data_IF_122581944508
#
_entry.id   IF_122581944508
#
_cell.length_a   1.000
_cell.length_b   1.000
_cell.length_c   1.000
_cell.angle_alpha   90.00
_cell.angle_beta   90.00
_cell.angle_gamma   90.00
#
_symmetry.space_group_name_H-M   'P 1'
#
loop_
_entity.id
_entity.type
_entity.pdbx_description
1 polymer ?
#
# COMPACT_ATOMS: atom_id res chain seq x y z
N UNK A 1 3.37 -2.85 38.08
CA UNK A 1 4.01 -2.54 36.61
C UNK A 1 4.05 -3.58 35.68
N UNK A 2 3.29 -4.27 35.34
CA UNK A 2 3.18 -5.49 34.67
C UNK A 2 3.07 -5.36 33.33
N UNK A 3 4.22 -6.08 32.73
CA UNK A 3 4.26 -6.35 31.35
C UNK A 3 3.81 -6.34 30.73
N UNK A 4 3.55 -5.73 29.44
CA UNK A 4 2.40 -5.47 28.37
C UNK A 4 2.42 -6.73 27.05
N UNK A 5 2.93 -7.60 27.96
CA UNK A 5 3.90 -8.96 26.91
C UNK A 5 2.79 -10.30 27.55
N UNK A 6 1.52 -10.27 28.30
CA UNK A 6 1.02 -11.52 28.96
C UNK A 6 -0.61 -11.27 28.65
N UNK A 7 -0.66 -10.17 27.37
CA UNK A 7 -2.28 -10.44 27.40
C UNK A 7 -2.69 -11.65 27.04
N UNK A 8 -4.05 -12.32 26.73
CA UNK A 8 -4.85 -12.58 26.22
C UNK A 8 -4.72 -13.17 24.50
N UNK A 9 -4.31 -11.88 24.01
CA UNK A 9 -4.05 -11.77 22.47
C UNK A 9 -2.23 -11.89 22.32
N UNK A 10 -1.55 -11.93 23.30
CA UNK A 10 -0.36 -12.27 23.27
C UNK A 10 -0.17 -13.72 23.20
N UNK A 11 -0.63 -14.14 24.20
CA UNK A 11 -0.57 -15.75 23.97
C UNK A 11 -1.18 -16.50 22.92
N UNK A 12 -2.72 -15.89 22.35
CA UNK A 12 -2.85 -16.61 21.05
C UNK A 12 -1.89 -16.21 20.00
N UNK A 13 -1.05 -15.36 19.86
CA UNK A 13 -0.23 -14.67 18.91
C UNK A 13 0.73 -15.85 19.30
N UNK A 14 1.40 -16.38 20.19
CA UNK A 14 2.19 -17.28 20.53
C UNK A 14 1.99 -18.46 20.20
N UNK A 15 0.77 -18.61 20.80
CA UNK A 15 0.26 -20.32 20.03
C UNK A 15 -0.11 -20.65 18.83
N UNK A 16 -0.50 -19.18 18.24
CA UNK A 16 -0.40 -19.67 16.49
C UNK A 16 0.81 -19.85 15.66
N UNK A 17 2.01 -18.69 16.38
CA UNK A 17 3.18 -18.95 15.70
C UNK A 17 3.84 -20.45 16.01
N UNK A 18 3.42 -20.87 17.16
CA UNK A 18 4.25 -21.90 17.51
C UNK A 18 3.45 -23.01 16.36
N UNK A 19 2.45 -23.04 16.67
CA UNK A 19 1.33 -23.84 15.46
C UNK A 19 2.04 -23.70 14.33
N UNK A 20 2.30 -22.49 13.39
CA UNK A 20 3.00 -22.45 12.41
C UNK A 20 4.29 -22.67 12.40
N UNK A 21 4.81 -22.59 13.16
CA UNK A 21 6.31 -23.59 13.07
C UNK A 21 6.34 -24.86 13.36
N UNK A 22 5.67 -25.59 13.92
CA UNK A 22 5.27 -27.05 14.37
C UNK A 22 5.15 -27.55 13.11
N UNK A 23 4.12 -26.78 12.37
CA UNK A 23 3.63 -27.55 10.12
C UNK A 23 4.64 -27.53 9.90
N UNK A 24 5.23 -25.71 9.51
CA UNK A 24 6.38 -25.87 8.47
C UNK A 24 7.14 -26.66 9.09
N UNK A 25 8.15 -26.88 10.12
CA UNK A 25 8.71 -28.08 10.09
C UNK A 25 8.72 -29.18 10.07
N UNK A 26 7.16 -29.68 10.30
CA UNK A 26 7.23 -31.22 9.50
C UNK A 26 6.87 -31.60 8.30
N UNK A 27 6.44 -30.01 7.68
CA UNK A 27 6.33 -30.07 5.92
C UNK A 27 7.77 -30.34 5.26
N UNK A 28 8.66 -29.43 5.84
CA UNK A 28 9.88 -29.67 5.22
C UNK A 28 10.57 -30.58 5.38
N UNK A 29 10.47 -31.66 6.97
CA UNK A 29 11.05 -32.71 6.98
C UNK A 29 10.25 -33.50 6.15
N UNK A 30 9.34 -34.18 6.36
CA UNK A 30 8.69 -35.27 5.13
C UNK A 30 9.31 -34.89 4.00
N UNK A 31 9.35 -33.76 3.31
CA UNK A 31 10.22 -32.92 1.86
C UNK A 31 11.32 -33.73 1.76
N UNK A 32 12.39 -33.08 2.71
CA UNK A 32 13.43 -34.04 2.53
C UNK A 32 13.40 -35.38 2.70
N UNK A 33 13.19 -35.79 3.94
CA UNK A 33 12.76 -37.39 3.70
C UNK A 33 12.81 -37.88 2.59
N UNK A 34 11.57 -37.40 2.21
CA UNK A 34 11.65 -38.04 0.47
C UNK A 34 12.58 -38.01 -0.44
N UNK A 35 13.43 -36.74 -0.39
CA UNK A 35 14.20 -36.16 -1.42
C UNK A 35 15.77 -37.46 -0.95
N UNK A 36 15.71 -37.72 0.47
CA UNK A 36 17.08 -38.16 0.82
C UNK A 36 16.98 -39.70 0.71
N UNK A 37 15.69 -40.19 0.81
CA UNK A 37 15.39 -41.92 0.36
C UNK A 37 15.21 -41.79 -1.02
N UNK A 38 14.74 -40.76 -2.02
CA UNK A 38 15.09 -41.09 -3.78
C UNK A 38 16.42 -41.29 -3.81
N UNK A 39 17.18 -40.43 -2.91
CA UNK A 39 18.85 -40.26 -3.50
C UNK A 39 19.43 -41.81 -2.73
N UNK A 40 18.77 -42.59 -2.11
CA UNK A 40 19.26 -43.89 -1.53
C UNK A 40 19.94 -43.76 -0.07
N UNK A 41 19.50 -42.67 0.45
CA UNK A 41 20.00 -42.67 1.82
C UNK A 41 19.26 -43.57 2.66
N UNK A 42 19.69 -44.57 3.29
CA UNK A 42 19.25 -45.30 5.00
C UNK A 42 19.27 -44.36 5.70
N UNK A 43 17.78 -44.20 6.70
CA UNK A 43 17.65 -43.43 7.77
C UNK A 43 17.28 -41.96 7.84
N UNK A 44 16.23 -42.02 6.16
CA UNK A 44 16.16 -40.58 5.50
C UNK A 44 15.11 -39.55 6.04
N UNK A 45 14.92 -40.19 7.23
CA UNK A 45 14.23 -39.27 8.59
C UNK A 45 15.04 -38.62 9.10
N UNK A 46 15.94 -39.15 9.93
CA UNK A 46 17.27 -38.67 10.64
C UNK A 46 17.94 -37.45 10.35
N UNK A 47 18.35 -38.43 8.87
CA UNK A 47 19.31 -37.48 8.06
C UNK A 47 18.10 -35.82 7.72
N UNK A 48 16.66 -36.21 7.28
CA UNK A 48 16.26 -34.85 7.43
C UNK A 48 15.71 -33.89 8.19
N UNK A 49 15.70 -34.56 9.64
CA UNK A 49 15.66 -33.60 10.73
C UNK A 49 17.04 -32.96 11.30
N UNK A 50 18.30 -33.80 10.75
CA UNK A 50 19.75 -33.46 10.79
C UNK A 50 19.96 -32.28 10.05
N UNK A 51 19.60 -32.08 9.31
CA UNK A 51 19.37 -31.18 7.86
C UNK A 51 18.67 -30.09 8.32
N UNK A 52 17.53 -30.16 8.69
CA UNK A 52 16.77 -28.79 9.06
C UNK A 52 17.46 -28.35 10.04
N UNK A 53 17.95 -29.00 11.47
CA UNK A 53 18.61 -28.35 12.31
C UNK A 53 19.64 -27.41 12.08
N UNK A 54 21.07 -28.34 11.12
CA UNK A 54 21.54 -27.78 10.36
C UNK A 54 21.94 -26.39 9.72
N UNK A 55 20.15 -26.22 9.02
CA UNK A 55 19.75 -25.05 8.13
C UNK A 55 19.54 -24.13 8.60
N UNK A 56 18.47 -24.05 10.05
CA UNK A 56 17.47 -23.59 10.54
C UNK A 56 17.63 -23.20 12.07
N UNK A 57 18.46 -23.99 12.77
CA UNK A 57 18.21 -23.39 14.02
C UNK A 57 19.77 -23.63 14.39
N UNK A 58 20.16 -22.11 14.97
CA UNK A 58 20.80 -21.36 15.02
C UNK A 58 21.46 -20.90 16.58
N UNK A 59 22.61 -21.42 17.00
CA UNK A 59 22.88 -20.90 18.39
C UNK A 59 23.54 -19.86 18.64
N UNK A 60 23.85 -19.05 19.82
CA UNK A 60 24.74 -17.85 19.87
C UNK A 60 25.98 -18.90 20.44
N UNK A 61 27.33 -18.57 20.24
CA UNK A 61 28.32 -19.59 20.81
C UNK A 61 28.30 -19.41 22.24
N UNK A 62 28.58 -18.57 22.52
CA UNK A 62 29.02 -17.70 24.31
C UNK A 62 27.48 -18.38 24.99
N UNK A 63 26.31 -18.72 24.87
CA UNK A 63 25.34 -18.40 25.34
C UNK A 63 24.32 -19.86 24.91
N UNK A 64 24.85 -20.56 23.77
CA UNK A 64 23.78 -21.74 23.28
C UNK A 64 22.54 -21.09 23.21
N UNK A 65 22.11 -20.11 23.37
CA UNK A 65 20.50 -20.19 23.56
C UNK A 65 20.18 -19.45 21.46
N UNK A 66 19.35 -19.94 21.60
CA UNK A 66 18.91 -19.79 20.24
C UNK A 66 18.99 -18.07 19.28
N UNK A 67 19.61 -18.22 18.21
CA UNK A 67 19.91 -16.85 17.95
C UNK A 67 18.89 -16.24 16.86
N UNK A 68 17.86 -15.09 17.08
CA UNK A 68 17.27 -14.89 16.58
C UNK A 68 17.21 -13.21 15.58
N UNK A 69 18.82 -13.42 15.36
CA UNK A 69 19.25 -12.81 13.73
C UNK A 69 18.79 -12.78 12.50
N UNK A 70 18.18 -12.29 11.63
CA UNK A 70 17.70 -12.35 10.59
C UNK A 70 18.44 -12.86 9.31
N UNK A 71 19.46 -12.52 9.75
CA UNK A 71 20.66 -12.90 8.98
C UNK A 71 21.42 -14.56 8.45
N UNK A 72 20.76 -15.33 9.20
CA UNK A 72 20.50 -16.86 9.08
C UNK A 72 19.07 -17.26 8.32
N UNK A 73 18.95 -18.70 7.07
CA UNK A 73 17.94 -19.05 6.95
C UNK A 73 16.83 -19.58 8.21
N UNK A 74 15.34 -19.27 7.51
CA UNK A 74 14.41 -19.96 9.06
C UNK A 74 13.48 -20.29 8.64
N UNK A 75 12.52 -20.89 9.27
CA UNK A 75 11.48 -21.36 8.45
C UNK A 75 10.48 -20.56 8.57
N UNK A 76 9.70 -20.35 7.64
CA UNK A 76 8.34 -19.49 7.95
C UNK A 76 7.58 -19.30 8.98
N UNK A 77 6.94 -18.49 9.35
CA UNK A 77 6.46 -18.34 10.59
C UNK A 77 4.75 -17.88 10.47
N UNK A 78 4.59 -18.07 9.48
CA UNK A 78 2.85 -18.22 8.49
C UNK A 78 2.86 -19.08 7.67
N UNK A 79 1.14 -19.47 7.04
CA UNK A 79 1.41 -19.99 6.07
C UNK A 79 0.71 -19.02 4.68
N UNK A 80 1.38 -17.92 4.70
CA UNK A 80 1.03 -17.23 3.61
C UNK A 80 2.13 -17.95 2.32
N UNK A 81 1.72 -18.31 0.82
CA UNK A 81 2.26 -18.79 0.36
C UNK A 81 2.09 -20.46 0.41
N UNK A 82 1.02 -21.13 1.26
CA UNK A 82 1.75 -22.23 2.18
C UNK A 82 2.95 -22.83 2.38
N UNK A 83 3.50 -22.06 3.31
CA UNK A 83 5.04 -21.85 3.46
C UNK A 83 5.77 -21.95 2.68
N UNK A 84 5.75 -21.46 1.65
CA UNK A 84 7.00 -21.38 0.32
C UNK A 84 6.71 -22.68 -0.48
N UNK A 85 5.76 -23.41 -0.42
CA UNK A 85 5.81 -24.86 -1.43
C UNK A 85 4.85 -24.27 -2.36
N UNK A 86 3.63 -23.93 -2.00
CA UNK A 86 2.77 -22.95 -3.12
C UNK A 86 3.21 -21.82 -3.96
N UNK A 87 5.15 -21.41 -3.40
CA UNK A 87 5.49 -20.43 -4.38
C UNK A 87 5.49 -20.61 -5.68
N UNK A 88 5.14 -20.03 -6.51
CA UNK A 88 5.68 -19.54 -7.60
C UNK A 88 6.69 -19.75 -8.03
N UNK A 89 7.94 -19.77 -7.54
CA UNK A 89 9.40 -19.59 -7.57
C UNK A 89 9.71 -21.42 -7.95
N UNK A 90 8.64 -22.52 -7.37
CA UNK A 90 9.44 -24.02 -7.46
C UNK A 90 8.29 -24.66 -8.91
N UNK A 91 7.19 -23.77 -9.48
CA UNK A 91 6.48 -24.21 -10.21
C UNK A 91 7.06 -24.53 -11.95
N UNK A 92 7.08 -25.31 -12.58
CA UNK A 92 7.41 -25.12 -13.75
C UNK A 92 6.76 -24.22 -14.79
N UNK A 93 7.19 -23.49 -15.62
CA UNK A 93 7.06 -22.71 -16.76
C UNK A 93 5.06 -23.35 -16.98
N UNK A 94 4.85 -24.39 -17.31
CA UNK A 94 3.24 -25.31 -17.57
C UNK A 94 2.85 -25.02 -16.45
N UNK A 95 2.62 -25.34 -15.18
CA UNK A 95 2.10 -25.26 -14.31
C UNK A 95 1.70 -23.74 -13.42
N UNK A 96 2.83 -23.06 -14.28
CA UNK A 96 2.40 -21.64 -13.77
C UNK A 96 1.45 -21.25 -14.64
N UNK A 97 1.53 -21.71 -16.42
CA UNK A 97 0.61 -21.14 -17.05
C UNK A 97 -1.16 -21.79 -16.70
N UNK A 98 -0.91 -23.01 -16.03
CA UNK A 98 -2.23 -23.50 -15.79
C UNK A 98 -2.76 -22.43 -14.16
N UNK A 99 -1.99 -22.51 -13.57
CA UNK A 99 -2.57 -21.87 -12.30
C UNK A 99 -2.94 -20.49 -12.80
N UNK A 100 -2.21 -20.21 -13.30
CA UNK A 100 -2.76 -18.45 -14.13
C UNK A 100 -3.88 -18.50 -14.31
N UNK A 101 -3.75 -19.81 -15.62
CA UNK A 101 -5.17 -19.70 -15.95
C UNK A 101 -6.43 -19.66 -14.98
N UNK A 102 -6.24 -21.16 -13.61
CA UNK A 102 -7.43 -21.16 -13.82
C UNK A 102 -7.87 -20.22 -12.22
N UNK A 103 -6.50 -19.41 -12.05
CA UNK A 103 -7.00 -18.16 -10.76
C UNK A 103 -7.92 -17.14 -11.69
N UNK A 104 -7.75 -17.06 -12.89
CA UNK A 104 -7.93 -16.11 -13.89
C UNK A 104 -9.64 -16.39 -14.28
N UNK A 105 -9.85 -17.99 -14.36
CA UNK A 105 -11.19 -18.59 -14.61
C UNK A 105 -12.08 -18.17 -13.28
N UNK A 106 -11.47 -18.51 -12.21
CA UNK A 106 -12.18 -18.22 -10.84
C UNK A 106 -12.11 -16.98 -10.53
N UNK A 107 -11.50 -15.75 -10.58
CA UNK A 107 -11.80 -14.31 -11.04
C UNK A 107 -12.75 -14.43 -11.92
N UNK A 108 -13.02 -14.67 -12.96
CA UNK A 108 -13.69 -14.41 -13.95
C UNK A 108 -15.10 -14.60 -13.71
N UNK A 109 -14.63 -15.87 -13.40
CA UNK A 109 -16.33 -16.44 -11.70
C UNK A 109 -17.00 -15.62 -10.86
N UNK A 110 -16.03 -15.49 -10.32
CA UNK A 110 -16.34 -14.62 -8.69
C UNK A 110 -16.97 -13.08 -9.59
N UNK A 111 -16.32 -12.36 -10.38
CA UNK A 111 -17.55 -11.21 -10.80
C UNK A 111 -18.72 -11.32 -11.33
N UNK A 112 -18.49 -12.67 -12.37
CA UNK A 112 -20.02 -12.93 -13.28
C UNK A 112 -21.29 -13.45 -11.46
N UNK A 113 -20.58 -13.56 -10.11
CA UNK A 113 -21.37 -14.35 -9.30
C UNK A 113 -22.38 -13.00 -8.66
N UNK A 114 -23.74 -13.33 -8.15
CA UNK A 114 -24.54 -11.97 -7.59
C UNK A 114 -23.55 -11.30 -6.49
N UNK A 115 -22.75 -11.84 -5.49
CA UNK A 115 -21.62 -10.61 -5.47
C UNK A 115 -21.31 -9.86 -5.75
N UNK A 116 -20.07 -10.67 -6.71
CA UNK A 116 -19.49 -9.71 -7.82
C UNK A 116 -19.71 -9.02 -8.65
N UNK A 117 -21.21 -9.08 -8.97
CA UNK A 117 -22.45 -8.33 -10.03
C UNK A 117 -23.15 -7.22 -8.73
N UNK A 118 -23.12 -7.24 -7.11
CA UNK A 118 -23.48 -6.01 -6.24
C UNK A 118 -22.30 -5.34 -6.28
N UNK A 119 -20.80 -5.81 -6.06
CA UNK A 119 -19.69 -5.00 -5.86
C UNK A 119 -19.44 -3.91 -7.06
N UNK A 120 -19.86 -4.58 -8.32
CA UNK A 120 -19.51 -4.05 -9.18
C UNK A 120 -20.82 -2.75 -9.36
N UNK A 121 -21.99 -2.96 -8.99
CA UNK A 121 -22.92 -2.33 -8.72
C UNK A 121 -22.75 -0.78 -8.21
N UNK A 122 -22.40 -1.72 -7.26
CA UNK A 122 -21.76 -0.16 -6.24
C UNK A 122 -20.96 0.91 -6.68
N UNK A 123 -19.63 0.30 -7.05
CA UNK A 123 -18.89 0.95 -7.61
C UNK A 123 -19.37 1.81 -8.77
N UNK A 124 -20.54 1.32 -9.75
CA UNK A 124 -20.68 2.06 -10.91
C UNK A 124 -21.73 3.37 -9.98
N UNK A 125 -22.03 3.03 -9.40
CA UNK A 125 -23.15 3.73 -8.71
C UNK A 125 -22.37 5.00 -8.23
N UNK A 126 -21.18 4.75 -7.00
CA UNK A 126 -20.27 5.49 -6.72
C UNK A 126 -19.47 6.80 -7.65
N UNK A 127 -19.34 5.81 -8.96
CA UNK A 127 -18.86 6.83 -9.94
C UNK A 127 -19.53 7.75 -10.69
N UNK A 128 -21.12 6.94 -10.76
CA UNK A 128 -22.11 8.14 -11.51
C UNK A 128 -22.33 9.30 -10.62
N UNK A 129 -22.34 9.13 -8.64
CA UNK A 129 -22.33 9.92 -7.82
C UNK A 129 -21.24 10.78 -8.24
N UNK A 130 -19.91 10.49 -8.53
CA UNK A 130 -19.04 11.17 -8.37
C UNK A 130 -18.92 12.24 -10.22
N UNK A 131 -19.40 11.76 -10.95
CA UNK A 131 -19.19 12.76 -12.57
C UNK A 131 -20.71 13.14 -12.46
N UNK A 132 -21.69 13.10 -11.66
CA UNK A 132 -22.89 14.00 -11.71
C UNK A 132 -22.05 15.37 -10.43
N UNK A 133 -21.45 15.10 -9.42
CA UNK A 133 -20.65 16.40 -8.40
C UNK A 133 -19.47 16.61 -9.98
N UNK A 134 -18.90 16.38 -10.18
CA UNK A 134 -17.46 16.82 -11.03
C UNK A 134 -18.43 17.66 -12.13
N UNK A 135 -19.18 17.35 -12.81
CA UNK A 135 -20.46 18.07 -14.14
C UNK A 135 -20.78 19.27 -13.49
N UNK A 136 -20.80 19.98 -11.73
CA UNK A 136 -21.17 20.88 -11.20
C UNK A 136 -20.26 21.54 -10.99
N UNK A 137 -18.83 20.87 -10.94
CA UNK A 137 -18.05 21.68 -10.34
C UNK A 137 -16.87 22.71 -11.26
N UNK A 138 -16.79 24.38 -11.44
CA UNK A 138 -16.45 24.95 -12.40
C UNK A 138 -14.72 24.68 -11.66
N UNK A 139 -13.94 24.59 -12.79
CA UNK A 139 -12.31 24.62 -12.74
C UNK A 139 -11.94 23.14 -12.58
N UNK A 140 -12.98 22.46 -12.26
CA UNK A 140 -12.29 20.56 -11.79
C UNK A 140 -12.47 20.02 -12.79
N UNK A 141 -11.11 19.12 -13.35
CA UNK A 141 -11.21 18.10 -14.60
C UNK A 141 -10.50 16.98 -13.94
N UNK A 142 -10.81 16.00 -13.66
CA UNK A 142 -10.55 14.32 -13.32
C UNK A 142 -9.73 13.88 -14.73
N UNK A 143 -8.44 13.49 -14.96
CA UNK A 143 -8.13 13.19 -16.24
C UNK A 143 -8.25 11.36 -15.79
N UNK A 144 -7.52 11.40 -14.98
CA UNK A 144 -7.72 9.77 -14.21
C UNK A 144 -7.74 9.49 -12.93
N UNK A 145 -8.22 8.21 -12.76
CA UNK A 145 -8.26 7.74 -10.98
C UNK A 145 -8.26 6.65 -11.35
N UNK A 146 -7.25 5.68 -10.09
CA UNK A 146 -7.09 4.00 -10.16
C UNK A 146 -6.09 3.87 -9.31
N UNK A 147 -6.06 2.22 -9.10
CA UNK A 147 -5.43 1.77 -8.06
C UNK A 147 -5.90 1.69 -7.02
N UNK A 148 -6.31 0.36 -6.88
CA UNK A 148 -6.48 -0.41 -4.89
C UNK A 148 -5.79 -0.16 -4.31
N UNK A 149 -4.32 0.18 -4.21
CA UNK A 149 -3.18 0.22 -3.85
C UNK A 149 -1.99 0.49 -4.78
N UNK A 150 -1.43 1.45 -4.90
CA UNK A 150 -1.74 2.56 -4.10
C UNK A 150 -3.23 3.17 -4.79
N UNK A 151 -3.78 4.04 -4.30
CA UNK A 151 -5.17 5.38 -4.74
C UNK A 151 -4.18 6.22 -5.63
N UNK A 152 -4.45 6.85 -6.44
CA UNK A 152 -4.40 7.27 -7.63
C UNK A 152 -5.18 8.42 -8.32
N UNK A 153 -5.03 9.51 -8.03
CA UNK A 153 -5.99 10.47 -9.23
C UNK A 153 -4.98 11.95 -9.78
N UNK A 154 -5.59 12.30 -10.76
CA UNK A 154 -4.64 13.01 -11.63
C UNK A 154 -5.86 13.82 -12.67
N UNK A 155 -5.37 15.47 -12.68
CA UNK A 155 -6.58 16.26 -12.96
C UNK A 155 -6.02 17.39 -13.46
N UNK A 156 -7.11 18.21 -12.95
CA UNK A 156 -6.38 20.07 -12.85
C UNK A 156 -7.64 20.19 -11.86
N UNK A 157 -7.50 21.50 -11.17
CA UNK A 157 -8.30 22.07 -10.35
C UNK A 157 -7.64 23.85 -10.68
N UNK A 158 -8.45 24.70 -10.94
CA UNK A 158 -8.63 26.02 -11.00
C UNK A 158 -7.17 26.31 -12.39
N UNK A 159 -7.10 25.59 -13.20
CA UNK A 159 -6.05 25.97 -13.85
C UNK A 159 -4.68 25.22 -13.01
N UNK A 160 -4.49 24.19 -12.41
CA UNK A 160 -3.33 24.05 -11.74
C UNK A 160 -3.48 22.48 -12.19
N UNK A 161 -2.15 21.47 -12.74
CA UNK A 161 -2.30 20.22 -12.59
C UNK A 161 -2.04 19.84 -11.10
N UNK A 162 -2.70 18.55 -11.08
CA UNK A 162 -2.60 17.94 -9.70
C UNK A 162 -2.13 16.91 -9.84
N UNK A 163 -1.39 16.11 -9.22
CA UNK A 163 -1.70 14.29 -8.53
C UNK A 163 -1.81 13.81 -7.08
N UNK A 164 -2.29 13.36 -6.80
CA UNK A 164 -2.89 12.52 -5.88
C UNK A 164 -2.29 11.17 -5.69
N UNK A 165 -1.73 10.65 -4.50
CA UNK A 165 -1.53 9.54 -4.26
C UNK A 165 -1.77 9.13 -2.83
N UNK A 166 -2.67 7.73 -2.43
CA UNK A 166 -2.66 6.89 -1.34
C UNK A 166 -2.13 6.02 -1.24
N UNK A 167 -0.93 6.04 -0.16
CA UNK A 167 -0.20 4.20 -0.22
C UNK A 167 0.05 4.32 1.07
N UNK A 168 -0.04 2.90 1.60
CA UNK A 168 -0.08 2.56 3.28
C UNK A 168 -0.76 3.08 4.33
N UNK A 169 -2.22 3.96 3.70
CA UNK A 169 -2.04 5.01 4.69
C UNK A 169 -1.93 5.94 4.90
N UNK A 170 -0.54 6.51 4.09
CA UNK A 170 -0.60 7.84 3.76
C UNK A 170 -0.89 8.31 2.51
N UNK A 171 -1.06 9.55 2.48
CA UNK A 171 -0.88 10.44 1.20
C UNK A 171 -0.26 11.50 1.23
N UNK A 172 -0.18 11.96 -0.22
CA UNK A 172 0.27 13.28 -1.03
C UNK A 172 -0.47 14.26 -1.79
N UNK A 173 -0.31 15.64 -2.05
CA UNK A 173 -1.07 15.86 -3.41
C UNK A 173 0.33 16.87 -3.44
N UNK A 174 0.46 16.71 -5.17
CA UNK A 174 1.69 17.26 -5.64
C UNK A 174 0.59 18.58 -6.75
N UNK A 175 1.05 19.55 -6.69
CA UNK A 175 0.64 20.26 -7.55
C UNK A 175 1.79 21.12 -8.86
N UNK A 176 0.97 21.71 -10.07
CA UNK A 176 2.02 21.97 -11.06
C UNK A 176 2.99 20.68 -12.02
N UNK A 177 2.76 19.72 -11.71
CA UNK A 177 2.95 18.86 -12.72
C UNK A 177 3.91 19.07 -13.78
N UNK A 178 5.55 18.71 -14.06
CA UNK A 178 6.24 19.27 -15.17
C UNK A 178 7.25 18.08 -14.86
N UNK A 179 7.55 17.55 -16.53
CA UNK A 179 8.94 16.47 -16.22
C UNK A 179 10.08 17.09 -15.69
N UNK A 180 10.74 16.06 -14.55
CA UNK A 180 11.86 16.11 -14.50
C UNK A 180 12.93 15.70 -14.92
N UNK A 181 14.20 15.43 -14.36
CA UNK A 181 15.25 15.31 -15.00
C UNK A 181 15.56 13.76 -14.83
N UNK A 182 15.01 13.31 -13.78
CA UNK A 182 14.77 11.98 -13.42
C UNK A 182 13.96 11.02 -14.58
N UNK A 183 14.92 9.83 -14.98
CA UNK A 183 13.52 9.09 -16.11
C UNK A 183 13.82 7.49 -15.43
N UNK A 184 11.92 7.07 -15.53
CA UNK A 184 11.62 5.98 -15.29
C UNK A 184 11.68 4.92 -16.51
N UNK A 185 12.03 3.77 -16.30
CA UNK A 185 12.43 2.57 -17.56
C UNK A 185 10.63 2.26 -17.01
N UNK A 186 9.96 2.18 -17.97
CA UNK A 186 8.56 1.28 -17.88
C UNK A 186 8.34 0.47 -19.05
N UNK A 187 7.95 -0.69 -18.58
CA UNK A 187 8.10 -1.79 -19.38
C UNK A 187 6.78 -1.27 -20.19
N UNK A 188 6.81 -1.60 -21.91
CA UNK A 188 6.28 -1.20 -22.83
C UNK A 188 5.45 -2.72 -23.54
N UNK A 189 6.39 -3.77 -23.19
CA UNK A 189 5.79 -5.03 -23.75
C UNK A 189 6.79 -6.07 -23.31
N UNK A 190 6.32 -7.46 -23.47
CA UNK A 190 6.91 -8.51 -23.00
C UNK A 190 6.97 -9.60 -24.41
N UNK A 191 7.92 -10.32 -25.19
CA UNK A 191 7.92 -10.95 -26.10
C UNK A 191 7.35 -12.02 -26.03
N UNK A 192 7.46 -13.25 -26.52
CA UNK A 192 6.52 -14.39 -26.69
C UNK A 192 7.64 -15.75 -26.01
N UNK A 193 8.73 -15.03 -26.09
CA UNK A 193 10.13 -15.66 -24.91
C UNK A 193 10.33 -14.76 -24.08
N UNK A 194 9.43 -14.31 -23.12
CA UNK A 194 9.36 -12.83 -21.78
C UNK A 194 10.84 -12.42 -22.27
N UNK A 195 11.26 -11.79 -23.32
CA UNK A 195 12.14 -10.73 -23.20
C UNK A 195 10.83 -9.19 -22.99
N UNK A 196 11.54 -8.74 -21.88
CA UNK A 196 10.83 -7.63 -21.68
C UNK A 196 11.41 -6.41 -22.35
N UNK A 197 10.57 -5.56 -22.99
CA UNK A 197 11.02 -4.79 -23.50
C UNK A 197 10.95 -3.33 -22.50
N UNK A 198 11.60 -1.81 -22.72
CA UNK A 198 11.40 -1.00 -21.74
C UNK A 198 11.48 0.32 -22.53
N UNK A 199 10.61 1.65 -22.13
CA UNK A 199 10.95 2.75 -22.90
C UNK A 199 11.21 3.70 -21.69
N UNK A 200 12.68 4.72 -21.84
CA UNK A 200 12.20 5.86 -20.65
C UNK A 200 11.50 7.07 -21.18
N UNK A 201 10.96 7.13 -19.66
CA UNK A 201 10.08 8.51 -19.78
C UNK A 201 10.91 9.54 -18.38
N UNK A 202 10.90 10.62 -18.69
CA UNK A 202 10.96 11.48 -17.79
C UNK A 202 9.42 11.50 -17.00
N UNK A 203 10.20 11.33 -14.97
CA UNK A 203 9.19 11.26 -14.06
C UNK A 203 8.75 12.60 -14.30
N UNK A 204 7.31 12.58 -14.32
CA UNK A 204 6.25 13.67 -13.87
C UNK A 204 6.38 14.04 -12.30
N UNK A 205 6.71 15.05 -11.83
CA UNK A 205 6.75 15.28 -10.55
C UNK A 205 6.05 16.96 -10.59
N UNK A 206 5.68 16.96 -9.15
CA UNK A 206 4.78 18.34 -8.91
C UNK A 206 5.37 18.91 -7.37
N UNK A 207 4.92 20.41 -6.95
CA UNK A 207 5.50 20.70 -5.49
C UNK A 207 4.59 20.12 -4.79
N UNK A 208 5.04 19.56 -3.47
CA UNK A 208 4.27 19.03 -2.75
C UNK A 208 3.20 20.01 -1.73
N UNK A 209 2.01 19.98 -2.18
CA UNK A 209 1.63 20.62 -1.18
C UNK A 209 0.61 20.75 0.20
N UNK A 210 0.66 19.39 0.52
CA UNK A 210 -0.17 18.51 1.62
C UNK A 210 0.65 17.50 1.66
N UNK A 211 0.17 16.43 2.17
CA UNK A 211 0.70 15.02 3.17
C UNK A 211 0.02 14.70 4.33
N UNK A 212 -0.63 13.82 4.64
CA UNK A 212 -1.08 12.95 5.70
C UNK A 212 -1.41 11.83 5.66
N UNK A 213 -2.22 11.18 6.58
CA UNK A 213 -3.11 10.07 7.01
C UNK A 213 -3.98 10.04 6.41
N UNK A 214 -4.37 8.66 6.06
CA UNK A 214 -6.21 8.51 5.71
C UNK A 214 -7.10 8.56 6.92
N UNK A 215 -6.52 9.00 8.05
CA UNK A 215 -7.18 8.94 9.36
C UNK A 215 -7.57 10.58 9.41
N UNK A 216 -7.20 11.61 8.26
CA UNK A 216 -7.59 13.05 8.64
C UNK A 216 -9.07 13.26 8.49
N UNK A 217 -9.85 13.96 9.42
CA UNK A 217 -11.42 14.30 9.20
C UNK A 217 -11.54 14.97 7.68
N UNK A 218 -12.44 14.49 6.97
CA UNK A 218 -12.66 14.85 5.75
C UNK A 218 -12.04 13.57 4.87
N UNK A 219 -10.85 12.99 4.77
CA UNK A 219 -10.32 11.98 4.19
C UNK A 219 -11.41 11.09 3.75
N UNK A 220 -12.75 11.17 4.39
CA UNK A 220 -13.75 10.34 4.00
C UNK A 220 -13.25 8.73 3.09
N UNK A 221 -14.23 8.16 2.74
CA UNK A 221 -14.38 6.59 2.37
C UNK A 221 -15.14 6.43 0.90
N UNK A 222 -15.80 7.09 0.14
CA UNK A 222 -16.09 7.46 -1.45
C UNK A 222 -15.27 8.02 -2.24
N UNK A 223 -15.43 7.40 -3.45
CA UNK A 223 -14.76 8.82 -4.55
C UNK A 223 -15.10 9.83 -4.81
N UNK A 224 -15.86 10.42 -4.04
CA UNK A 224 -17.00 11.89 -4.07
C UNK A 224 -16.10 12.45 -3.11
N UNK A 225 -16.22 11.73 -1.58
CA UNK A 225 -15.46 12.03 -0.56
C UNK A 225 -13.87 12.15 -0.71
N UNK A 226 -13.27 11.67 -1.77
CA UNK A 226 -11.88 11.92 -1.97
C UNK A 226 -11.54 13.17 -2.90
N UNK A 227 -12.52 13.22 -4.28
CA UNK A 227 -12.87 14.38 -4.76
C UNK A 227 -12.81 15.76 -4.29
N UNK A 228 -13.53 15.40 -2.98
CA UNK A 228 -14.14 16.50 -2.45
C UNK A 228 -12.86 17.58 -1.55
N UNK A 229 -11.98 16.22 -0.82
CA UNK A 229 -10.75 16.03 -0.11
C UNK A 229 -9.61 16.97 -0.88
N UNK A 230 -9.34 16.47 -1.98
CA UNK A 230 -8.48 16.72 -2.91
C UNK A 230 -8.18 18.13 -3.07
N UNK A 231 -9.89 18.35 -3.84
CA UNK A 231 -9.85 19.89 -4.45
C UNK A 231 -10.33 20.58 -3.53
N UNK A 232 -10.67 20.51 -2.28
CA UNK A 232 -10.40 21.48 -1.18
C UNK A 232 -9.32 21.72 -0.33
N UNK A 233 -8.92 20.96 -0.40
CA UNK A 233 -6.94 20.72 0.05
C UNK A 233 -6.32 21.72 -1.17
N UNK A 234 -6.44 21.47 -2.32
CA UNK A 234 -6.00 22.45 -3.63
C UNK A 234 -6.73 23.71 -3.21
N UNK A 235 -7.44 24.01 -3.62
CA UNK A 235 -7.77 25.38 -3.13
C UNK A 235 -8.12 26.18 -2.21
N UNK A 236 -7.89 25.53 -1.03
CA UNK A 236 -7.25 26.44 0.22
C UNK A 236 -5.83 26.31 0.44
N UNK A 237 -4.88 25.12 -0.57
CA UNK A 237 -3.62 26.09 -0.46
C UNK A 237 -3.52 27.52 -1.85
N UNK A 238 -4.18 27.23 -2.87
CA UNK A 238 -4.43 28.31 -3.77
C UNK A 238 -4.68 29.69 -3.26
N UNK A 239 -5.61 29.58 -2.54
CA UNK A 239 -6.19 30.75 -1.19
C UNK A 239 -4.89 31.52 -0.60
N UNK A 240 -4.17 30.71 0.03
CA UNK A 240 -3.15 30.95 0.90
C UNK A 240 -2.58 31.56 0.59
N UNK A 241 -1.58 31.50 -1.37
CA UNK A 241 -0.84 32.07 -1.85
C UNK A 241 -1.14 32.80 -2.16
N UNK A 242 -2.45 33.59 -2.58
CA UNK A 242 -3.21 34.63 -2.86
C UNK A 242 -3.49 35.44 -2.09
N UNK A 243 -3.67 35.37 -0.46
CA UNK A 243 -3.91 36.34 0.58
C UNK A 243 -2.72 37.33 0.88
N UNK A 244 -3.81 38.34 0.70
CA UNK A 244 -2.92 39.92 1.25
C UNK A 244 -3.54 40.20 2.46
N UNK A 245 -4.72 39.93 2.73
CA UNK A 245 -5.16 40.46 4.33
C UNK A 245 -4.11 40.10 5.22
N UNK A 246 -3.39 39.49 5.31
CA UNK A 246 -2.31 38.92 6.30
C UNK A 246 -1.60 40.17 6.86
N UNK A 247 -1.77 40.97 6.36
CA UNK A 247 -1.01 42.57 6.49
C UNK A 247 -1.44 43.63 6.80
N UNK A 248 -2.86 43.93 5.80
CA UNK A 248 -3.90 45.18 5.64
C UNK A 248 -4.60 45.35 6.64
N UNK A 249 -5.64 44.24 7.09
CA UNK A 249 -6.44 44.29 7.76
C UNK A 249 -6.78 43.58 9.03
N UNK A 250 -5.56 42.98 9.40
CA UNK A 250 -5.36 42.57 10.70
C UNK A 250 -5.88 43.15 12.11
N UNK A 251 -5.46 44.71 12.29
CA UNK A 251 -6.04 45.47 13.42
C UNK A 251 -7.44 45.94 13.32
N UNK A 252 -8.08 45.68 12.09
CA UNK A 252 -9.10 46.16 12.04
C UNK A 252 -10.16 44.76 12.68
N UNK A 253 -9.87 43.61 12.58
CA UNK A 253 -10.37 42.49 12.85
C UNK A 253 -9.87 42.43 14.28
N UNK A 254 -9.03 42.26 14.87
CA UNK A 254 -8.63 42.18 16.27
C UNK A 254 -9.44 43.08 17.17
N UNK A 255 -10.02 44.30 16.12
CA UNK A 255 -10.48 45.32 17.14
C UNK A 255 -11.77 44.60 17.34
N UNK A 256 -12.38 43.99 16.25
CA UNK A 256 -13.84 43.04 16.13
C UNK A 256 -14.00 42.36 16.84
N UNK A 257 -12.40 40.86 17.24
CA UNK A 257 -12.97 39.95 17.52
C UNK A 257 -12.32 40.35 19.67
N UNK A 258 -11.92 41.34 19.72
CA UNK A 258 -11.28 41.39 21.06
C UNK A 258 -10.37 40.71 21.54
N UNK A 259 -9.39 39.73 20.50
CA UNK A 259 -8.36 39.16 21.09
C UNK A 259 -7.40 39.49 19.62
N UNK A 260 -6.03 38.88 19.46
CA UNK A 260 -5.31 38.92 18.52
C UNK A 260 -5.89 37.66 18.03
N UNK A 261 -5.64 37.66 16.79
CA UNK A 261 -6.21 36.65 15.17
C UNK A 261 -5.20 35.70 15.20
N UNK A 262 -5.30 35.04 15.41
CA UNK A 262 -4.27 33.68 15.32
C UNK A 262 -4.24 33.12 13.50
N UNK A 263 -5.03 33.34 13.25
CA UNK A 263 -5.17 32.59 11.93
C UNK A 263 -6.35 33.76 11.45
N UNK A 264 -5.78 33.93 10.15
CA UNK A 264 -6.49 34.67 8.81
C UNK A 264 -8.03 34.59 8.38
N UNK A 265 -8.94 34.93 8.67
CA UNK A 265 -10.23 34.45 8.52
C UNK A 265 -10.58 34.31 6.85
N UNK A 266 -9.70 34.81 6.21
CA UNK A 266 -10.24 34.69 4.98
C UNK A 266 -9.51 33.23 3.99
N UNK A 267 -8.21 32.80 4.22
CA UNK A 267 -7.35 31.74 3.77
C UNK A 267 -7.44 31.04 4.86
N UNK A 268 -6.97 30.87 6.43
CA UNK A 268 -6.73 29.98 7.06
C UNK A 268 -5.41 29.55 7.40
N UNK A 269 -4.45 30.98 7.11
CA UNK A 269 -3.00 30.47 7.07
C UNK A 269 -2.81 31.07 9.10
N UNK A 270 -2.42 30.40 9.46
CA UNK A 270 -1.96 31.04 10.64
C UNK A 270 -0.69 32.18 11.00
N UNK A 271 -1.30 33.11 11.87
CA UNK A 271 -0.54 34.55 11.49
C UNK A 271 0.60 34.22 12.77
N UNK A 272 2.04 34.81 11.79
CA UNK A 272 2.80 34.87 12.97
C UNK A 272 2.48 35.59 14.32
N UNK A 273 2.79 35.01 15.47
CA UNK A 273 2.74 35.65 16.52
C UNK A 273 3.69 36.98 16.48
N UNK A 274 2.97 38.85 17.17
CA UNK A 274 3.78 39.65 16.89
C UNK A 274 4.55 39.54 18.51
#
# INVERSE_FOLDING_TARGET
MTHFSDGPRAVEYRERVERARSEVRYRYREHLATVFEQRGLVEAGEFADAALDALTIWHYVDSGEPCRCSCHPRLPESDLHDYGFDCVCMRTPEEHRRAFTEWRERIAEFWRSPEGEQITAADQAADAELEAWLAKQPGIIVHDRGGLAPEQWRGVVDGHSFYFRERHGEWRIELDLRPSDRFVRTITGTDNDGTIHYTERASIEGDVIASGTTNVEGYGATPLDRAQFITDTIRTHLVRQRCTHHHDHLASIDAILGTPSRWCPTCGTRLSAR
#
